data_IF_909426922829
#
_entry.id   IF_909426922829
#
_cell.length_a   1.000
_cell.length_b   1.000
_cell.length_c   1.000
_cell.angle_alpha   90.00
_cell.angle_beta   90.00
_cell.angle_gamma   90.00
#
_symmetry.space_group_name_H-M   'P 1'
#
loop_
_entity.id
_entity.type
_entity.pdbx_description
1 polymer ?
#
# COMPACT_ATOMS: atom_id res chain seq x y z
N UNK A 1 -11.02 -45.96 36.43
CA UNK A 1 -10.79 -45.01 35.80
C UNK A 1 -10.06 -43.63 35.44
N UNK A 2 -8.81 -43.70 35.15
CA UNK A 2 -8.01 -42.31 34.75
C UNK A 2 -8.46 -41.92 33.58
N UNK A 3 -9.25 -40.69 33.50
CA UNK A 3 -9.24 -39.42 32.29
C UNK A 3 -8.23 -38.85 31.98
N UNK A 4 -7.51 -39.10 31.39
CA UNK A 4 -6.20 -38.57 31.12
C UNK A 4 -6.99 -37.12 30.04
N UNK A 5 -6.22 -35.96 30.86
CA UNK A 5 -6.68 -34.72 29.70
C UNK A 5 -5.90 -34.79 28.50
N UNK A 6 -6.74 -34.28 27.43
CA UNK A 6 -5.67 -34.24 26.22
C UNK A 6 -4.65 -33.19 26.24
N UNK A 7 -3.73 -33.70 25.77
CA UNK A 7 -2.30 -32.95 25.60
C UNK A 7 -2.44 -31.54 24.93
N UNK A 8 -2.36 -30.24 25.11
CA UNK A 8 -2.57 -29.15 24.39
C UNK A 8 -1.74 -29.37 22.76
N UNK A 9 -2.26 -29.04 22.02
CA UNK A 9 -1.85 -29.14 21.15
C UNK A 9 -0.30 -27.69 20.59
N UNK A 10 1.05 -28.30 20.29
CA UNK A 10 2.01 -26.87 20.24
C UNK A 10 0.76 -25.86 19.38
N UNK A 11 1.44 -24.96 19.26
CA UNK A 11 1.05 -23.34 18.91
C UNK A 11 1.76 -23.43 17.52
N UNK A 12 0.84 -23.38 16.22
CA UNK A 12 0.83 -23.31 15.18
C UNK A 12 2.23 -22.24 14.59
N UNK A 13 3.19 -22.94 13.85
CA UNK A 13 4.39 -21.82 13.68
C UNK A 13 4.01 -20.92 12.90
N UNK A 14 4.05 -19.58 14.02
CA UNK A 14 3.95 -18.29 13.42
C UNK A 14 4.32 -17.96 11.85
N UNK A 15 3.12 -17.49 11.13
CA UNK A 15 3.12 -17.09 9.37
C UNK A 15 3.95 -16.58 9.23
N UNK A 16 4.31 -16.13 8.27
CA UNK A 16 4.93 -14.84 7.53
C UNK A 16 4.84 -13.42 7.56
N UNK A 17 3.19 -13.43 7.34
CA UNK A 17 2.40 -12.49 7.41
C UNK A 17 2.08 -11.49 9.04
N UNK A 18 2.01 -12.48 9.76
CA UNK A 18 2.42 -12.52 11.06
C UNK A 18 3.49 -11.86 12.13
N UNK A 19 4.33 -12.32 11.74
CA UNK A 19 6.23 -11.68 11.54
C UNK A 19 6.25 -10.60 10.97
N UNK A 20 5.74 -10.48 10.04
CA UNK A 20 5.90 -8.86 9.42
C UNK A 20 5.27 -7.72 10.07
N UNK A 21 3.80 -8.29 10.56
CA UNK A 21 2.52 -7.28 11.01
C UNK A 21 3.11 -7.17 12.00
N UNK A 22 4.33 -7.58 13.32
CA UNK A 22 4.83 -7.79 14.41
C UNK A 22 6.00 -6.77 14.33
N UNK A 23 6.25 -7.18 13.70
CA UNK A 23 7.85 -6.11 13.29
C UNK A 23 7.87 -4.96 13.17
N UNK A 24 6.49 -4.47 12.29
CA UNK A 24 6.23 -3.49 11.54
C UNK A 24 4.92 -2.63 12.53
N UNK A 25 4.50 -3.08 13.61
CA UNK A 25 3.85 -2.31 14.19
C UNK A 25 3.82 -0.89 14.64
N UNK A 26 4.87 -1.06 15.39
CA UNK A 26 5.04 0.22 16.00
C UNK A 26 5.69 1.26 14.85
N UNK A 27 6.30 0.78 13.49
CA UNK A 27 6.15 2.15 12.89
C UNK A 27 4.77 2.92 12.28
N UNK A 28 3.72 1.61 12.14
CA UNK A 28 2.37 1.26 11.06
C UNK A 28 1.98 2.77 12.26
N UNK A 29 1.96 2.35 13.82
CA UNK A 29 1.49 3.18 15.01
C UNK A 29 1.74 4.66 14.59
N UNK A 30 2.98 4.69 14.13
CA UNK A 30 3.97 6.34 14.50
C UNK A 30 3.52 6.96 12.86
N UNK A 31 3.51 6.31 12.07
CA UNK A 31 2.70 6.80 10.73
C UNK A 31 1.25 7.26 10.97
N UNK A 32 0.60 6.13 11.61
CA UNK A 32 -0.85 6.57 11.50
C UNK A 32 -1.17 7.15 12.33
N UNK A 33 -0.30 8.22 13.34
CA UNK A 33 -0.44 9.30 14.33
C UNK A 33 0.29 10.79 14.00
N UNK A 34 0.95 10.51 12.56
CA UNK A 34 1.50 11.56 12.16
C UNK A 34 0.50 11.70 10.59
N UNK A 35 -0.51 10.79 10.26
CA UNK A 35 -1.33 11.28 9.02
C UNK A 35 -2.60 12.22 8.81
N UNK A 36 -2.60 13.06 8.12
CA UNK A 36 -3.37 14.19 7.96
C UNK A 36 -4.86 13.41 7.35
N UNK A 37 -4.77 12.87 7.07
CA UNK A 37 -5.72 12.00 5.80
C UNK A 37 -6.66 11.74 6.43
N UNK A 38 -6.87 11.46 7.79
CA UNK A 38 -8.25 11.62 8.23
C UNK A 38 -8.22 12.34 9.39
N UNK A 39 -7.92 13.52 8.99
CA UNK A 39 -8.13 15.23 9.38
C UNK A 39 -9.25 15.42 9.52
N UNK A 40 -10.42 15.68 9.97
CA UNK A 40 -11.68 16.59 9.83
C UNK A 40 -11.74 17.56 9.13
N UNK A 41 -10.02 18.39 9.24
CA UNK A 41 -9.84 19.92 8.52
C UNK A 41 -9.52 19.64 7.43
N UNK A 42 -9.11 18.56 6.93
CA UNK A 42 -8.25 18.17 5.57
C UNK A 42 -8.82 19.23 4.25
N UNK A 43 -8.19 20.12 3.64
CA UNK A 43 -8.33 20.65 2.81
C UNK A 43 -8.29 20.12 1.65
N UNK A 44 -8.74 20.59 0.71
CA UNK A 44 -8.60 19.75 -1.19
C UNK A 44 -6.49 20.60 -1.46
N UNK A 45 -6.40 21.25 -0.79
CA UNK A 45 -5.27 21.64 -1.23
C UNK A 45 -3.99 20.96 -0.18
N UNK A 46 -4.24 20.80 0.38
CA UNK A 46 -3.26 19.82 1.93
C UNK A 46 -2.85 18.51 1.43
N UNK A 47 -4.62 17.71 0.80
CA UNK A 47 -5.02 16.19 0.47
C UNK A 47 -4.02 16.36 -1.07
N UNK A 48 -4.24 17.55 -1.97
CA UNK A 48 -3.16 17.15 -3.14
C UNK A 48 -2.04 17.53 -2.79
N UNK A 49 -1.21 18.20 -2.48
CA UNK A 49 -0.01 18.31 -1.65
C UNK A 49 0.36 16.79 -1.06
N UNK A 50 -0.60 15.99 -0.15
CA UNK A 50 -0.03 14.42 -0.17
C UNK A 50 -0.01 13.82 -1.62
N UNK A 51 -0.90 13.63 -2.72
CA UNK A 51 -0.69 12.97 -3.36
C UNK A 51 0.31 13.43 -4.59
N UNK A 52 0.36 14.28 -4.43
CA UNK A 52 2.16 14.89 -5.01
C UNK A 52 2.93 14.18 -3.87
N UNK A 53 3.41 14.18 -3.13
CA UNK A 53 4.40 13.32 -2.26
C UNK A 53 4.10 11.96 -2.73
N UNK A 54 2.99 11.14 -2.45
CA UNK A 54 2.90 9.72 -2.92
C UNK A 54 3.41 9.41 -4.36
N UNK A 55 2.73 10.45 -4.94
CA UNK A 55 3.39 9.99 -6.51
C UNK A 55 5.09 10.30 -6.52
N UNK A 56 5.95 11.09 -5.83
CA UNK A 56 7.08 11.27 -5.97
C UNK A 56 7.62 10.38 -5.26
N UNK A 57 6.68 9.52 -4.40
CA UNK A 57 7.50 8.46 -3.57
C UNK A 57 7.52 6.84 -5.03
N UNK A 58 6.24 6.78 -5.17
CA UNK A 58 5.61 5.79 -5.95
C UNK A 58 6.33 5.90 -7.17
N UNK A 59 6.13 6.73 -7.84
CA UNK A 59 6.73 6.43 -9.81
C UNK A 59 7.88 6.06 -9.46
N UNK A 60 9.00 6.66 -9.33
CA UNK A 60 10.01 6.09 -9.03
C UNK A 60 10.50 4.70 -8.48
N UNK A 61 9.46 4.18 -7.27
CA UNK A 61 10.20 3.15 -6.64
C UNK A 61 9.14 2.19 -7.58
N UNK A 62 8.01 1.95 -7.98
CA UNK A 62 7.95 1.41 -9.11
C UNK A 62 8.43 1.10 -10.24
N UNK A 63 9.02 1.95 -11.02
CA UNK A 63 10.15 1.88 -11.79
C UNK A 63 11.27 0.77 -11.99
N UNK A 64 11.51 1.18 -10.75
CA UNK A 64 12.54 -0.24 -9.72
C UNK A 64 11.66 -1.48 -9.86
N UNK A 65 10.61 -1.63 -9.42
CA UNK A 65 10.09 -2.82 -8.60
C UNK A 65 9.88 -3.67 -10.21
N UNK A 66 9.19 -2.73 -11.21
CA UNK A 66 9.01 -3.36 -12.77
C UNK A 66 10.40 -3.67 -13.04
N UNK A 67 11.40 -3.32 -12.99
CA UNK A 67 12.48 -4.16 -14.13
C UNK A 67 12.96 -5.01 -13.09
N UNK A 68 12.39 -5.43 -12.24
CA UNK A 68 13.10 -6.70 -11.06
C UNK A 68 12.62 -7.95 -11.73
N UNK A 69 13.92 -8.69 -12.00
CA UNK A 69 13.81 -10.40 -12.41
C UNK A 69 13.19 -10.87 -11.51
N UNK A 70 13.26 -11.15 -9.96
CA UNK A 70 12.76 -11.83 -8.98
C UNK A 70 11.24 -12.23 -8.73
N UNK A 71 10.68 -11.25 -9.87
CA UNK A 71 8.83 -11.36 -9.72
C UNK A 71 8.71 -12.78 -11.01
N UNK A 72 9.49 -12.74 -11.82
CA UNK A 72 9.36 -14.00 -12.61
C UNK A 72 10.21 -15.31 -11.89
N UNK A 73 11.22 -15.13 -11.70
CA UNK A 73 11.75 -16.11 -10.71
C UNK A 73 10.07 -16.59 -8.99
N UNK A 74 9.68 -15.93 -8.44
CA UNK A 74 8.88 -16.06 -7.78
C UNK A 74 7.32 -16.68 -8.66
N UNK A 75 7.20 -16.71 -9.47
CA UNK A 75 5.94 -16.70 -10.22
C UNK A 75 4.88 -15.51 -9.91
N UNK A 76 5.31 -14.59 -9.32
CA UNK A 76 4.28 -13.22 -9.30
C UNK A 76 4.02 -12.43 -10.64
N UNK A 77 3.13 -12.05 -10.73
CA UNK A 77 2.61 -10.81 -11.47
C UNK A 77 2.50 -9.51 -10.57
N UNK A 78 3.58 -8.69 -10.44
CA UNK A 78 3.65 -7.25 -10.15
C UNK A 78 3.07 -6.53 -10.81
N UNK A 79 2.95 -6.79 -12.28
CA UNK A 79 2.61 -5.90 -13.44
C UNK A 79 0.86 -5.26 -12.97
N UNK A 80 -0.11 -6.44 -12.42
CA UNK A 80 -1.59 -6.24 -11.73
C UNK A 80 -0.94 -5.51 -10.66
N UNK A 81 -0.56 -4.75 -10.06
CA UNK A 81 -0.30 -3.79 -8.89
C UNK A 81 0.41 -2.44 -9.06
N UNK A 82 0.29 -1.82 -9.79
CA UNK A 82 0.45 -0.37 -10.01
C UNK A 82 -0.64 0.56 -9.52
N UNK A 83 0.49 1.65 -8.71
CA UNK A 83 -0.65 2.14 -8.25
C UNK A 83 -0.05 3.90 -8.87
N UNK A 84 1.08 4.10 -9.65
CA UNK A 84 1.38 5.49 -9.60
C UNK A 84 0.54 6.02 -10.65
N UNK A 85 -0.32 5.27 -11.82
CA UNK A 85 -1.11 5.72 -12.53
C UNK A 85 -2.89 5.87 -11.73
N UNK A 86 -2.83 5.70 -10.75
CA UNK A 86 -4.02 6.00 -10.30
C UNK A 86 -3.59 7.27 -9.44
N UNK A 87 -2.69 7.24 -8.62
CA UNK A 87 -2.04 8.54 -8.31
C UNK A 87 -1.91 9.84 -9.07
N UNK A 88 -1.40 9.37 -11.11
CA UNK A 88 -1.16 10.35 -11.74
C UNK A 88 -2.91 10.83 -12.04
N UNK A 89 -3.99 9.83 -12.11
CA UNK A 89 -5.23 10.30 -12.76
C UNK A 89 -5.87 10.91 -11.50
N UNK A 90 -5.77 11.15 -10.37
CA UNK A 90 -6.28 11.53 -8.80
C UNK A 90 -5.45 12.92 -8.82
N UNK A 91 -4.11 13.20 -9.18
CA UNK A 91 -3.87 14.28 -9.83
C UNK A 91 -4.27 15.12 -10.88
N UNK A 92 -4.22 14.73 -11.54
CA UNK A 92 -5.00 15.50 -12.96
C UNK A 92 -6.51 15.81 -12.35
N UNK A 93 -7.68 15.02 -11.93
CA UNK A 93 -8.77 15.19 -11.56
C UNK A 93 -8.70 16.56 -10.48
N UNK A 94 -8.16 16.55 -9.89
CA UNK A 94 -7.81 17.60 -8.87
C UNK A 94 -7.53 19.16 -9.43
N UNK A 95 -6.78 19.12 -10.69
CA UNK A 95 -6.52 20.21 -11.94
C UNK A 95 -4.92 20.14 -11.74
N UNK A 96 -4.24 19.67 -11.51
CA UNK A 96 -2.70 19.50 -12.38
C UNK A 96 -3.23 19.11 -13.43
N UNK A 97 -1.95 19.22 -14.41
CA UNK A 97 -1.69 19.42 -15.97
C UNK A 97 -0.44 18.24 -16.07
N UNK A 98 -1.36 17.44 -16.97
CA UNK A 98 -0.03 16.61 -17.38
C UNK A 98 1.36 16.74 -17.82
N UNK A 99 1.67 18.12 -18.14
CA UNK A 99 2.77 18.53 -18.04
C UNK A 99 3.54 18.93 -16.01
N UNK A 100 2.95 18.68 -15.16
CA UNK A 100 3.43 19.21 -14.28
C UNK A 100 3.67 17.97 -13.28
N UNK A 101 3.45 16.60 -13.92
CA UNK A 101 3.42 15.61 -13.18
C UNK A 101 5.75 15.29 -13.54
N UNK A 102 5.78 15.33 -14.69
CA UNK A 102 7.61 15.28 -14.64
C UNK A 102 8.28 16.36 -13.27
N UNK A 103 7.52 17.15 -13.31
CA UNK A 103 8.23 18.52 -12.29
C UNK A 103 8.09 18.13 -11.04
N UNK A 104 7.31 16.95 -10.65
CA UNK A 104 7.00 17.22 -8.97
C UNK A 104 7.91 16.38 -8.40
N UNK A 105 8.64 16.73 -7.44
CA UNK A 105 9.53 16.48 -6.41
C UNK A 105 9.46 15.21 -6.15
N UNK A 106 10.90 14.03 -6.81
CA UNK A 106 10.82 12.60 -6.47
C UNK A 106 12.00 12.07 -5.37
N UNK A 107 11.51 11.38 -5.01
CA UNK A 107 12.08 10.80 -3.53
C UNK A 107 13.29 9.74 -4.28
N UNK A 108 14.09 10.32 -3.69
CA UNK A 108 15.85 9.50 -4.39
C UNK A 108 16.20 8.40 -2.80
N UNK A 109 15.39 8.36 -1.61
CA UNK A 109 15.11 7.37 -0.57
C UNK A 109 14.66 6.70 -0.76
N UNK A 110 15.03 5.43 -1.68
CA UNK A 110 13.82 4.39 -1.97
C UNK A 110 14.46 3.27 -1.35
N UNK A 111 13.95 2.31 -0.80
CA UNK A 111 14.15 0.91 -0.48
C UNK A 111 15.61 0.43 -1.01
N UNK A 112 16.10 -0.84 -0.59
CA UNK A 112 17.11 -1.54 -1.83
C UNK A 112 16.33 -2.47 -1.91
N UNK A 113 16.00 -3.31 -3.29
CA UNK A 113 15.66 -3.82 -4.09
C UNK A 113 16.37 -5.51 -4.32
N UNK A 114 17.53 -5.36 -3.92
CA UNK A 114 18.84 -6.72 -4.42
C UNK A 114 18.01 -8.12 -4.32
N UNK A 115 16.91 -8.29 -3.26
CA UNK A 115 16.44 -9.99 -3.51
C UNK A 115 15.28 -10.01 -3.49
N UNK A 116 14.45 -10.93 -3.66
CA UNK A 116 13.19 -11.52 -3.86
C UNK A 116 12.39 -11.01 -2.63
N UNK A 117 12.94 -11.69 -1.38
CA UNK A 117 12.76 -11.19 0.33
C UNK A 117 12.45 -9.88 -0.29
N UNK A 118 13.65 -8.87 -0.56
CA UNK A 118 13.06 -7.34 -0.49
C UNK A 118 12.00 -7.05 -1.40
N UNK A 119 11.89 -6.93 -2.57
CA UNK A 119 10.88 -7.15 -3.21
C UNK A 119 9.58 -7.37 -2.58
N UNK A 120 9.32 -8.52 -1.81
CA UNK A 120 7.94 -9.08 -1.09
C UNK A 120 7.80 -8.14 -0.09
N UNK A 121 9.15 -7.75 0.95
CA UNK A 121 8.81 -7.20 1.90
C UNK A 121 8.73 -5.55 1.64
N UNK A 122 8.89 -4.93 0.46
CA UNK A 122 8.69 -4.00 0.06
C UNK A 122 6.97 -3.77 -0.60
N UNK A 123 6.71 -5.03 -0.91
CA UNK A 123 5.21 -4.84 -1.42
C UNK A 123 3.95 -5.14 -0.27
N UNK A 124 4.63 -5.90 0.51
CA UNK A 124 3.66 -6.21 1.73
C UNK A 124 3.73 -4.40 2.55
N UNK A 125 4.38 -3.59 2.45
CA UNK A 125 3.90 -2.08 2.56
C UNK A 125 2.89 -1.73 1.79
N UNK A 126 3.50 -1.58 0.76
CA UNK A 126 2.31 -0.76 -0.72
C UNK A 126 1.34 -1.73 -0.69
N UNK A 127 1.07 -2.92 -0.86
CA UNK A 127 -0.19 -3.68 -0.78
C UNK A 127 -1.40 -3.76 0.42
N UNK A 128 -0.19 -3.72 2.22
CA UNK A 128 -0.73 -3.43 3.27
C UNK A 128 -1.55 -2.49 3.36
N UNK A 129 -1.02 -0.73 3.05
CA UNK A 129 -1.67 0.54 2.73
C UNK A 129 -3.19 0.55 1.83
N UNK A 130 -3.32 -0.63 1.02
CA UNK A 130 -4.50 -0.24 0.36
C UNK A 130 -5.89 -1.10 1.26
N UNK A 131 -5.59 -1.82 2.40
CA UNK A 131 -6.11 -2.27 3.48
C UNK A 131 -6.95 -0.71 4.26
N UNK A 132 -6.10 -0.01 4.34
CA UNK A 132 -6.10 1.23 5.07
C UNK A 132 -7.01 2.27 4.28
N UNK A 133 -6.44 2.08 3.04
CA UNK A 133 -7.23 3.34 1.67
C UNK A 133 -8.67 3.29 1.87
N UNK A 134 -9.42 2.06 1.97
CA UNK A 134 -11.17 1.93 2.34
C UNK A 134 -11.71 2.67 3.37
N UNK A 135 -10.78 3.43 4.45
CA UNK A 135 -11.10 4.67 5.12
C UNK A 135 -10.80 5.47 4.58
N UNK A 136 -9.94 5.88 4.23
CA UNK A 136 -9.63 7.17 3.72
C UNK A 136 -10.13 7.28 2.80
N UNK A 137 -10.63 6.96 1.92
CA UNK A 137 -11.27 7.23 0.54
C UNK A 137 -12.71 7.27 1.09
N UNK A 138 -13.73 6.58 2.36
CA UNK A 138 -14.85 7.15 3.24
C UNK A 138 -14.82 8.66 3.79
N UNK A 139 -13.27 8.82 4.28
CA UNK A 139 -13.37 9.77 5.21
C UNK A 139 -13.32 11.48 3.83
N UNK A 140 -12.55 11.04 2.93
CA UNK A 140 -12.47 12.25 1.49
C UNK A 140 -13.65 11.98 1.20
N UNK A 141 -14.67 11.12 0.83
CA UNK A 141 -15.92 11.57 0.25
C UNK A 141 -16.60 11.89 0.94
N UNK A 142 -16.51 11.83 2.41
CA UNK A 142 -17.53 12.91 3.58
C UNK A 142 -16.88 13.94 3.64
N UNK A 143 -15.80 14.15 3.71
CA UNK A 143 -15.31 15.81 4.33
C UNK A 143 -14.72 16.83 2.73
N UNK A 144 -14.67 15.91 1.50
CA UNK A 144 -14.07 16.76 0.43
C UNK A 144 -15.02 16.25 -0.70
N UNK A 145 -16.07 15.28 -0.94
CA UNK A 145 -17.09 15.10 -1.91
C UNK A 145 -16.30 14.09 -2.82
N UNK A 146 -15.05 13.75 -2.66
CA UNK A 146 -14.01 13.10 -3.95
C UNK A 146 -14.67 11.54 -3.80
N UNK A 147 -14.78 11.49 -4.98
CA UNK A 147 -14.82 9.45 -5.49
C UNK A 147 -13.46 9.15 -6.28
N UNK A 148 -13.45 7.71 -6.52
CA UNK A 148 -12.91 7.50 -7.24
C UNK A 148 -12.29 7.96 -8.29
N UNK A 149 -13.13 8.69 -9.43
CA UNK A 149 -13.03 9.17 -10.26
C UNK A 149 -13.07 10.75 -10.28
N UNK A 150 -12.95 11.37 -9.61
CA UNK A 150 -12.98 12.75 -9.21
C UNK A 150 -11.51 13.12 -8.45
N UNK A 151 -10.78 12.08 -7.70
CA UNK A 151 -9.57 12.31 -7.28
C UNK A 151 -9.17 11.00 -5.86
N UNK A 152 -9.88 10.20 -5.67
CA UNK A 152 -9.99 9.43 -4.81
C UNK A 152 -9.27 7.79 -5.59
N UNK A 153 -9.06 7.18 -6.53
CA UNK A 153 -8.51 6.40 -6.95
C UNK A 153 -7.76 5.48 -6.28
N UNK A 154 -6.63 6.08 -6.20
CA UNK A 154 -5.72 5.41 -5.27
C UNK A 154 -5.87 5.06 -4.18
N UNK A 155 -6.60 5.75 -3.52
CA UNK A 155 -7.27 4.92 -1.81
C UNK A 155 -8.00 4.06 -1.93
N UNK A 156 -9.00 4.37 -3.07
CA UNK A 156 -9.91 3.34 -3.02
C UNK A 156 -9.26 1.72 -3.92
N UNK A 157 -8.07 1.80 -4.22
CA UNK A 157 -7.23 0.88 -4.89
C UNK A 157 -7.79 0.00 -5.75
N UNK A 158 -8.03 -1.60 -4.99
CA UNK A 158 -8.52 -2.30 -6.31
C UNK A 158 -10.03 -2.96 -6.02
N UNK A 159 -10.23 -1.43 -4.85
CA UNK A 159 -12.44 -1.42 -4.78
C UNK A 159 -12.39 -3.25 -3.70
N UNK A 160 -13.39 -3.59 -4.91
CA UNK A 160 -13.79 -4.71 -3.58
C UNK A 160 -12.70 -6.47 -3.58
N UNK A 161 -11.75 -5.89 -4.72
CA UNK A 161 -11.05 -6.86 -4.83
C UNK A 161 -9.84 -6.90 -3.77
N UNK A 162 -9.52 -5.64 -2.97
CA UNK A 162 -8.71 -5.51 -1.86
C UNK A 162 -8.54 -6.30 -1.20
N UNK A 163 -9.13 -7.06 -0.94
CA UNK A 163 -9.16 -8.14 0.03
C UNK A 163 -8.52 -9.54 -0.55
N UNK A 164 -9.16 -9.79 -1.50
CA UNK A 164 -8.41 -10.81 -2.21
C UNK A 164 -7.16 -10.58 -2.84
N UNK A 165 -6.66 -9.70 -3.07
CA UNK A 165 -5.54 -9.34 -3.98
C UNK A 165 -4.42 -9.65 -2.61
N UNK A 166 -5.33 -8.87 -1.31
CA UNK A 166 -3.94 -8.97 -0.16
C UNK A 166 -3.64 -10.69 0.59
N UNK A 167 -4.73 -11.69 0.21
CA UNK A 167 -4.48 -12.92 0.58
C UNK A 167 -3.86 -13.66 -0.48
N UNK A 168 -3.54 -13.01 -1.68
CA UNK A 168 -2.79 -13.36 -3.08
C UNK A 168 -1.69 -13.66 -2.49
N UNK A 169 -1.28 -12.20 -2.00
CA UNK A 169 0.11 -12.16 -1.58
C UNK A 169 0.49 -12.65 -0.19
N UNK A 170 -0.47 -12.61 0.67
CA UNK A 170 -0.36 -13.76 1.44
C UNK A 170 0.52 -15.22 1.35
N UNK A 171 -0.49 -15.52 0.19
CA UNK A 171 0.29 -16.51 0.34
C UNK A 171 1.39 -17.14 -0.80
N UNK A 172 1.95 -16.24 -1.32
CA UNK A 172 3.03 -15.94 -1.62
C UNK A 172 4.21 -15.63 -0.49
N UNK A 173 3.97 -14.85 0.24
CA UNK A 173 4.56 -14.79 1.51
C UNK A 173 5.22 -16.04 2.09
N UNK A 174 4.59 -17.06 2.04
CA UNK A 174 4.34 -18.36 2.90
C UNK A 174 4.51 -19.33 2.08
N UNK A 175 5.21 -19.43 0.51
CA UNK A 175 5.94 -20.31 -0.09
C UNK A 175 7.24 -20.21 0.18
#
# INVERSE_FOLDING_TARGET
MFHTAPTPCPPSPESCLQRLKRATRARHAALESRSVLLDPALSRTHYLDCLCRFYGYYAPLELRLRGSPGWKEAGFDYGARYKSAQLAQDLLALGLLPADLPGLPSCSALPALKSTAQLFGCLYVLEGATLGGQIVTRHLHASLGLTPETGAAFFAGYGAQTGSRWKELGAHLSA
#
